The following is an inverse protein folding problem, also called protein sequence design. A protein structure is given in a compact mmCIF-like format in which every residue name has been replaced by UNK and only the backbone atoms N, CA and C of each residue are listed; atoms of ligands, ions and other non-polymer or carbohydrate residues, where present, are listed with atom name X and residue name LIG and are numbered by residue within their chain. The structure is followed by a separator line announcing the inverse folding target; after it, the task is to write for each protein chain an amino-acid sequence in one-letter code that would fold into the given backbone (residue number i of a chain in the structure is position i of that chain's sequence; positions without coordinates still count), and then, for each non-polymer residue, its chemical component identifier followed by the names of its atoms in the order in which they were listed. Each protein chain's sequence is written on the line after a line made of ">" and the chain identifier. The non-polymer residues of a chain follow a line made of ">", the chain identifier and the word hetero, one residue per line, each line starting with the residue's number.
data_IF_257505392198
#
_entry.id   IF_257505392198
#
_cell.length_a   1.000
_cell.length_b   1.000
_cell.length_c   1.000
_cell.angle_alpha   90.00
_cell.angle_beta   90.00
_cell.angle_gamma   90.00
#
_symmetry.space_group_name_H-M   'P 1'
#
loop_
_entity.id
_entity.type
_entity.pdbx_description
1 polymer ?
#
# COMPACT_ATOMS: atom_id res chain seq x y z
N UNK A 1 18.68 -13.85 -2.63
CA UNK A 1 19.29 -13.78 -0.62
C UNK A 1 18.31 -13.18 -0.52
N UNK A 2 18.20 -12.82 0.94
CA UNK A 2 17.42 -11.50 1.75
C UNK A 2 18.90 -10.78 2.30
N UNK A 3 19.10 -9.47 2.20
CA UNK A 3 20.80 -9.14 2.84
C UNK A 3 20.62 -8.45 4.46
N UNK A 4 19.55 -7.33 4.34
CA UNK A 4 18.60 -6.78 5.32
C UNK A 4 17.60 -7.52 5.91
N UNK A 5 16.93 -6.94 7.31
CA UNK A 5 15.97 -7.63 7.42
C UNK A 5 14.71 -6.36 7.29
N UNK A 6 13.70 -6.86 7.54
CA UNK A 6 12.73 -5.55 7.00
C UNK A 6 12.03 -4.99 8.65
N UNK A 7 12.49 -3.90 8.49
CA UNK A 7 11.97 -2.90 9.68
C UNK A 7 12.85 -3.82 11.06
N UNK A 8 13.86 -4.39 11.05
CA UNK A 8 14.66 -4.54 11.94
C UNK A 8 14.44 -6.24 12.44
N UNK A 9 13.37 -7.24 11.66
CA UNK A 9 13.27 -8.41 11.76
C UNK A 9 12.64 -9.10 10.51
N UNK A 10 13.35 -10.38 10.72
CA UNK A 10 13.19 -11.48 9.60
C UNK A 10 11.75 -11.72 9.73
N UNK A 11 10.92 -11.35 8.88
CA UNK A 11 9.49 -12.17 8.77
C UNK A 11 9.02 -12.49 7.49
N UNK A 12 8.12 -13.07 7.17
CA UNK A 12 7.56 -13.90 5.94
C UNK A 12 8.19 -15.04 5.91
N UNK A 13 9.05 -16.14 4.42
CA UNK A 13 9.70 -16.85 4.78
C UNK A 13 11.05 -17.33 5.55
N UNK A 14 11.28 -16.51 6.03
CA UNK A 14 12.50 -16.16 6.72
C UNK A 14 11.69 -16.25 8.76
N UNK A 15 10.91 -15.98 8.90
CA UNK A 15 10.56 -16.19 10.49
C UNK A 15 11.15 -17.57 11.12
N UNK A 16 11.81 -17.08 11.77
CA UNK A 16 11.98 -17.81 12.92
C UNK A 16 13.38 -19.38 12.50
N UNK A 17 14.20 -18.94 11.39
CA UNK A 17 15.33 -19.95 11.06
C UNK A 17 15.65 -19.35 10.90
N UNK A 18 17.17 -19.77 11.31
CA UNK A 18 18.79 -18.86 11.14
C UNK A 18 19.32 -19.55 10.12
N UNK A 19 18.64 -20.87 9.16
CA UNK A 19 19.78 -21.00 8.74
C UNK A 19 18.32 -21.43 7.29
N UNK A 20 18.08 -21.02 6.27
CA UNK A 20 16.72 -22.13 5.99
C UNK A 20 16.50 -21.58 4.21
N UNK A 21 16.92 -22.34 3.85
CA UNK A 21 16.54 -22.33 2.45
C UNK A 21 15.34 -22.74 2.43
N UNK A 22 14.18 -20.97 1.96
CA UNK A 22 12.76 -22.13 1.68
C UNK A 22 12.28 -21.54 0.08
N UNK A 23 11.65 -23.27 -0.27
CA UNK A 23 11.58 -22.78 -1.78
C UNK A 23 10.08 -21.98 -1.77
N UNK A 24 9.97 -21.18 -2.79
CA UNK A 24 8.85 -20.79 -2.74
C UNK A 24 7.71 -21.94 -3.45
N UNK A 25 6.47 -21.82 -3.10
CA UNK A 25 5.41 -22.97 -2.59
C UNK A 25 4.38 -21.49 -3.71
N UNK A 26 3.82 -22.61 -4.65
CA UNK A 26 2.57 -21.91 -5.24
C UNK A 26 3.11 -20.69 -6.87
N UNK A 27 4.41 -20.89 -6.50
CA UNK A 27 4.90 -19.91 -8.06
C UNK A 27 5.26 -20.96 -9.10
N UNK A 28 4.98 -20.11 -10.15
CA UNK A 28 5.15 -21.30 -11.41
C UNK A 28 7.16 -21.31 -11.51
N UNK A 29 7.21 -20.35 -10.87
CA UNK A 29 9.22 -20.12 -11.07
C UNK A 29 9.50 -21.25 -9.55
N UNK A 30 11.13 -21.91 -10.09
CA UNK A 30 11.83 -22.09 -8.31
C UNK A 30 12.84 -21.43 -8.34
N UNK A 31 12.94 -21.02 -6.90
CA UNK A 31 13.58 -20.16 -5.94
C UNK A 31 13.67 -20.64 -5.00
N UNK A 32 14.89 -20.43 -4.46
CA UNK A 32 15.06 -20.82 -2.73
C UNK A 32 15.49 -19.17 -2.38
N UNK A 33 14.74 -19.02 -1.24
CA UNK A 33 15.23 -17.64 -0.51
C UNK A 33 15.98 -17.76 0.43
N UNK A 34 16.93 -17.67 0.63
CA UNK A 34 17.93 -17.49 1.68
C UNK A 34 18.57 -16.04 2.22
N UNK A 35 19.43 -16.22 3.79
CA UNK A 35 19.46 -15.22 4.17
C UNK A 35 21.07 -15.54 4.67
N UNK A 36 21.80 -16.94 4.32
CA UNK A 36 22.73 -17.60 4.40
C UNK A 36 24.12 -16.83 3.63
N UNK A 37 24.82 -15.73 4.14
CA UNK A 37 26.00 -15.08 3.64
C UNK A 37 26.66 -15.69 2.71
N UNK A 38 27.09 -17.04 2.87
CA UNK A 38 27.93 -18.08 2.32
C UNK A 38 27.31 -18.61 1.08
N UNK A 39 26.42 -18.46 1.03
CA UNK A 39 25.64 -18.35 -0.32
C UNK A 39 25.62 -17.28 -1.30
N UNK A 40 26.29 -16.33 -1.21
CA UNK A 40 26.18 -15.07 -1.85
C UNK A 40 27.04 -15.29 -3.28
N UNK A 41 27.84 -15.98 -3.64
CA UNK A 41 28.55 -16.03 -4.90
C UNK A 41 27.16 -16.67 -5.87
N UNK A 42 26.68 -17.67 -5.01
CA UNK A 42 25.74 -17.87 -5.85
C UNK A 42 24.25 -17.72 -6.01
N UNK A 43 23.99 -16.41 -5.37
CA UNK A 43 22.72 -16.02 -5.40
C UNK A 43 22.53 -15.13 -6.88
N UNK A 44 21.42 -15.36 -7.73
CA UNK A 44 20.79 -14.83 -8.80
C UNK A 44 20.55 -13.42 -8.16
N UNK A 45 20.26 -13.42 -7.26
CA UNK A 45 19.66 -11.75 -6.67
C UNK A 45 19.70 -11.73 -5.16
N UNK A 46 20.45 -10.62 -4.84
CA UNK A 46 20.70 -9.96 -3.61
C UNK A 46 19.51 -8.79 -3.25
N UNK A 47 18.27 -8.87 -2.07
CA UNK A 47 17.66 -8.21 -2.05
C UNK A 47 17.48 -7.12 -0.80
N UNK A 48 18.00 -5.99 -1.11
CA UNK A 48 18.09 -5.23 0.18
C UNK A 48 16.94 -4.58 0.61
N UNK A 49 16.23 -4.68 1.87
CA UNK A 49 15.57 -4.06 2.34
C UNK A 49 16.08 -2.14 2.93
N UNK A 50 15.99 -1.39 2.35
CA UNK A 50 16.57 -0.18 2.00
C UNK A 50 16.74 0.61 3.23
N UNK A 51 15.93 0.53 4.25
CA UNK A 51 15.84 1.53 5.28
C UNK A 51 16.59 0.59 6.12
N UNK A 52 16.79 -0.98 6.11
CA UNK A 52 17.79 -1.48 7.02
C UNK A 52 19.10 -1.79 6.50
N UNK A 53 19.47 -0.76 5.78
CA UNK A 53 20.78 -1.15 5.27
C UNK A 53 21.75 -0.65 6.08
N UNK A 54 23.08 -1.49 5.99
CA UNK A 54 24.31 -1.13 6.71
C UNK A 54 25.42 -0.69 6.11
N UNK A 55 26.45 0.19 5.76
CA UNK A 55 27.05 0.38 5.07
C UNK A 55 28.38 -0.84 5.35
N UNK A 56 28.49 -1.05 6.43
CA UNK A 56 29.66 -1.20 7.09
C UNK A 56 29.57 -2.79 7.13
N UNK A 57 28.24 -3.29 6.04
CA UNK A 57 27.54 -4.63 6.06
C UNK A 57 27.16 -4.87 4.80
N UNK A 58 27.65 -4.44 3.97
CA UNK A 58 27.23 -4.61 2.26
C UNK A 58 28.24 -5.88 1.91
N UNK A 59 27.22 -6.90 1.01
CA UNK A 59 28.05 -7.92 0.19
C UNK A 59 29.88 -7.25 -0.43
N UNK A 60 30.82 -8.50 -0.38
CA UNK A 60 32.06 -7.28 -0.86
C UNK A 60 31.69 -7.10 -2.27
N UNK A 61 31.24 -7.96 -3.98
CA UNK A 61 31.59 -7.51 -4.56
C UNK A 61 29.97 -8.54 -5.32
N UNK A 62 29.15 -7.72 -6.40
CA UNK A 62 28.16 -8.13 -7.17
C UNK A 62 29.00 -9.17 -8.75
N UNK A 63 28.68 -10.18 -8.94
CA UNK A 63 29.13 -10.93 -10.02
C UNK A 63 28.33 -10.10 -11.28
N UNK A 64 28.54 -10.63 -12.45
CA UNK A 64 27.95 -9.75 -13.81
C UNK A 64 26.50 -10.67 -13.88
N UNK A 65 26.15 -11.71 -13.64
CA UNK A 65 24.95 -12.17 -13.56
C UNK A 65 23.96 -11.65 -12.40
N UNK A 66 24.91 -11.68 -11.50
CA UNK A 66 23.74 -11.30 -9.87
C UNK A 66 22.92 -9.87 -10.04
N UNK A 67 21.87 -9.89 -9.44
CA UNK A 67 20.99 -9.16 -9.24
C UNK A 67 21.08 -8.42 -8.00
N UNK A 68 21.50 -7.16 -7.48
CA UNK A 68 21.18 -6.32 -6.83
C UNK A 68 20.23 -5.73 -6.89
N UNK A 69 18.68 -6.07 -5.71
CA UNK A 69 17.28 -5.15 -5.71
C UNK A 69 17.39 -4.02 -4.77
N UNK A 70 16.89 -3.20 -4.42
CA UNK A 70 16.36 -1.97 -4.17
C UNK A 70 15.04 -2.38 -4.19
N UNK A 71 14.76 -3.19 -2.15
CA UNK A 71 13.33 -3.46 -2.01
C UNK A 71 12.95 -1.97 -0.78
N UNK A 72 11.53 -2.11 -1.03
CA UNK A 72 10.78 -0.54 0.06
C UNK A 72 9.92 -0.67 -0.44
N UNK A 73 8.36 -0.29 0.56
CA UNK A 73 7.30 -0.52 0.93
C UNK A 73 6.77 0.63 1.58
N UNK A 74 7.79 1.57 2.17
CA UNK A 74 7.21 2.43 2.64
C UNK A 74 7.19 4.22 1.45
N UNK A 75 6.39 4.76 1.90
CA UNK A 75 6.45 6.41 1.05
C UNK A 75 8.17 6.73 0.83
N UNK A 76 8.30 7.21 -0.04
CA UNK A 76 9.75 7.89 0.05
C UNK A 76 9.99 8.85 1.18
N UNK A 77 9.26 9.49 1.55
CA UNK A 77 9.56 10.95 2.91
C UNK A 77 9.89 9.87 4.15
N UNK A 78 9.46 8.71 4.33
CA UNK A 78 9.60 7.68 5.50
C UNK A 78 10.78 6.53 5.06
N UNK A 79 11.67 6.91 4.08
CA UNK A 79 12.46 5.69 3.67
C UNK A 79 13.58 5.84 4.60
N UNK A 80 13.91 7.12 5.28
CA UNK A 80 14.83 7.06 6.97
C UNK A 80 16.31 6.53 6.43
N UNK A 81 16.85 6.00 5.50
CA UNK A 81 17.92 5.91 5.10
C UNK A 81 18.31 6.84 3.91
N UNK A 82 19.68 7.42 4.22
CA UNK A 82 20.09 8.68 3.29
C UNK A 82 20.64 8.17 2.09
N UNK A 83 19.92 7.72 0.78
CA UNK A 83 20.26 7.38 -0.54
C UNK A 83 21.52 7.87 -0.66
N UNK A 84 21.61 9.01 -0.65
CA UNK A 84 23.34 10.06 -1.12
C UNK A 84 24.42 9.36 -0.79
N UNK A 85 24.66 8.49 0.03
CA UNK A 85 25.82 8.04 0.32
C UNK A 85 25.76 6.71 -0.48
N UNK A 86 24.86 6.18 -1.17
CA UNK A 86 25.23 5.05 -2.07
C UNK A 86 26.02 5.43 -2.66
N UNK A 87 26.81 4.09 -3.58
CA UNK A 87 27.33 3.93 -4.65
C UNK A 87 26.39 4.27 -6.11
N UNK A 88 26.67 4.95 -6.94
CA UNK A 88 26.05 4.76 -8.35
C UNK A 88 26.08 3.33 -9.18
N UNK A 89 25.09 3.00 -9.70
CA UNK A 89 25.12 1.51 -9.96
C UNK A 89 24.72 0.67 -9.30
N UNK A 90 24.71 0.58 -8.07
CA UNK A 90 24.71 -0.09 -6.85
C UNK A 90 23.51 -1.51 -7.03
N UNK A 91 22.33 -0.92 -7.42
CA UNK A 91 21.45 -1.54 -7.27
C UNK A 91 20.90 -1.94 -8.96
N UNK A 92 20.51 -3.15 -9.23
CA UNK A 92 20.33 -3.34 -11.19
C UNK A 92 18.49 -3.26 -10.74
N UNK A 93 18.08 -3.94 -9.85
CA UNK A 93 16.75 -3.62 -9.86
C UNK A 93 15.92 -3.42 -9.41
N UNK A 94 14.56 -2.78 -9.12
CA UNK A 94 14.12 -1.93 -8.09
C UNK A 94 12.37 -3.12 -8.06
N UNK A 95 12.05 -3.25 -6.27
CA UNK A 95 11.10 -3.98 -5.82
C UNK A 95 10.27 -3.39 -5.14
N UNK A 96 9.42 -2.22 -5.48
CA UNK A 96 8.79 -1.62 -4.51
C UNK A 96 6.62 -1.58 -4.76
N UNK A 97 5.79 -0.77 -3.90
CA UNK A 97 5.17 -0.23 -4.51
C UNK A 97 4.26 0.54 -5.90
N UNK A 98 6.11 1.36 -6.54
CA UNK A 98 5.83 1.82 -7.80
C UNK A 98 5.63 1.39 -9.20
N UNK A 99 4.40 1.86 -9.66
CA UNK A 99 4.04 0.91 -11.15
C UNK A 99 5.72 0.78 -12.06
N UNK A 100 6.37 1.69 -11.59
CA UNK A 100 7.59 1.96 -12.62
C UNK A 100 8.41 1.02 -12.35
N UNK A 101 8.77 -0.08 -11.28
CA UNK A 101 9.71 -0.52 -10.34
C UNK A 101 9.66 -2.06 -11.30
N UNK A 102 10.77 -2.49 -11.28
CA UNK A 102 11.07 -4.05 -12.37
C UNK A 102 10.19 -4.97 -11.79
N UNK A 103 10.58 -5.05 -10.34
CA UNK A 103 9.40 -6.67 -9.87
C UNK A 103 8.12 -4.74 -9.57
N UNK A 104 7.25 -5.05 -9.38
CA UNK A 104 5.86 -4.12 -9.19
C UNK A 104 5.19 -4.71 -7.94
N UNK A 105 5.26 -4.45 -6.87
CA UNK A 105 4.68 -5.20 -5.63
C UNK A 105 3.98 -4.11 -5.01
N UNK A 106 2.78 -4.32 -5.10
CA UNK A 106 0.93 -3.47 -4.89
C UNK A 106 0.80 -4.26 -3.36
N UNK A 107 -0.01 -3.27 -2.45
CA UNK A 107 -0.54 -3.85 -1.38
C UNK A 107 -1.32 -4.97 -1.62
N UNK A 108 -2.24 -4.61 -2.97
CA UNK A 108 -3.31 -5.80 -3.02
C UNK A 108 -4.10 -5.25 -4.35
N UNK A 109 -4.64 -6.09 -5.26
CA UNK A 109 -5.64 -5.81 -6.64
C UNK A 109 -6.24 -6.08 -6.01
N UNK A 110 -7.47 -5.62 -7.13
CA UNK A 110 -8.79 -6.07 -7.60
C UNK A 110 -8.57 -6.83 -8.79
N UNK A 111 -9.17 -8.14 -9.07
CA UNK A 111 -9.01 -9.21 -9.72
C UNK A 111 -10.37 -10.07 -9.94
N UNK A 112 -11.11 -9.80 -11.68
CA UNK A 112 -12.04 -10.53 -11.54
C UNK A 112 -12.44 -11.83 -11.22
N UNK A 113 -13.58 -11.82 -10.44
CA UNK A 113 -14.45 -13.09 -10.02
C UNK A 113 -14.24 -14.35 -11.27
N UNK A 114 -14.15 -15.86 -10.68
CA UNK A 114 -14.32 -16.94 -11.21
C UNK A 114 -15.73 -17.08 -11.23
N UNK A 115 -16.37 -17.26 -12.74
CA UNK A 115 -17.49 -17.06 -13.19
C UNK A 115 -18.29 -18.53 -12.34
N UNK A 116 -17.82 -19.19 -11.91
CA UNK A 116 -18.30 -20.47 -10.64
C UNK A 116 -18.07 -20.13 -9.07
N UNK A 117 -17.53 -19.28 -9.10
CA UNK A 117 -17.53 -19.05 -7.39
C UNK A 117 -18.83 -18.04 -7.03
N UNK A 118 -19.38 -18.56 -5.57
CA UNK A 118 -20.59 -18.59 -5.29
C UNK A 118 -20.14 -17.88 -4.19
N UNK A 119 -20.83 -16.31 -4.23
CA UNK A 119 -20.93 -15.64 -2.81
C UNK A 119 -21.75 -15.67 -2.14
N UNK A 120 -21.73 -15.91 -0.70
CA UNK A 120 -22.82 -15.60 0.31
C UNK A 120 -23.57 -14.54 -0.24
N UNK A 121 -24.87 -14.53 -0.34
CA UNK A 121 -25.70 -13.61 -0.18
C UNK A 121 -25.72 -12.99 0.97
N UNK A 122 -25.22 -11.60 0.64
CA UNK A 122 -25.19 -10.68 2.23
C UNK A 122 -25.91 -9.48 2.02
N UNK A 123 -26.62 -9.56 3.07
CA UNK A 123 -28.09 -8.83 2.79
C UNK A 123 -27.58 -7.32 3.23
N UNK A 124 -27.29 -6.89 1.92
CA UNK A 124 -26.40 -5.24 2.09
C UNK A 124 -27.42 -3.90 2.87
N UNK A 125 -28.89 -4.24 2.81
CA UNK A 125 -29.78 -3.55 3.31
C UNK A 125 -29.98 -3.66 4.86
N UNK A 126 -29.54 -5.14 5.09
CA UNK A 126 -29.66 -4.70 7.06
C UNK A 126 -28.16 -4.85 7.74
N UNK A 127 -27.17 -5.17 6.50
CA UNK A 127 -25.93 -4.09 6.68
C UNK A 127 -26.20 -3.08 6.79
N UNK A 128 -26.53 -2.27 6.08
CA UNK A 128 -26.60 -0.49 6.15
C UNK A 128 -27.91 -0.18 7.43
N UNK A 129 -28.77 -0.97 7.65
CA UNK A 129 -29.56 -0.34 8.75
C UNK A 129 -28.87 -0.76 10.12
N UNK A 130 -27.96 -1.66 10.10
CA UNK A 130 -26.95 -2.28 11.39
C UNK A 130 -26.08 -1.22 12.32
N UNK A 131 -25.72 -0.56 11.07
CA UNK A 131 -24.66 0.81 11.04
C UNK A 131 -25.21 2.23 11.38
N UNK A 132 -24.61 2.70 12.75
CA UNK A 132 -24.67 3.72 13.05
C UNK A 132 -24.04 4.51 13.81
N UNK A 133 -23.07 4.78 12.80
CA UNK A 133 -21.41 5.76 12.98
C UNK A 133 -20.94 5.67 11.80
N UNK A 134 -20.80 7.35 11.28
CA UNK A 134 -20.62 7.94 10.56
C UNK A 134 -19.30 7.11 9.66
N UNK A 135 -18.11 7.30 10.15
CA UNK A 135 -16.73 7.01 9.89
C UNK A 135 -15.46 6.40 10.92
N UNK A 136 -14.93 5.37 10.59
CA UNK A 136 -13.68 5.32 11.60
C UNK A 136 -12.15 5.29 10.58
N UNK A 137 -11.51 5.68 11.85
CA UNK A 137 -9.99 6.13 11.45
C UNK A 137 -9.08 4.62 12.08
N UNK A 138 -8.45 3.76 12.08
CA UNK A 138 -7.21 3.05 12.12
C UNK A 138 -5.88 3.22 12.09
N UNK A 139 -5.31 3.89 12.91
CA UNK A 139 -4.24 4.52 12.70
C UNK A 139 -3.43 4.84 14.28
N UNK A 140 -2.45 4.55 13.92
CA UNK A 140 -0.65 4.51 14.73
C UNK A 140 0.48 5.48 14.25
N UNK A 141 0.56 5.83 13.38
CA UNK A 141 1.22 7.26 13.35
C UNK A 141 0.59 8.24 13.05
N UNK A 142 0.65 9.30 14.16
CA UNK A 142 0.39 10.34 14.48
C UNK A 142 0.86 11.23 13.54
N UNK A 143 2.21 11.91 13.36
CA UNK A 143 2.65 12.90 13.02
C UNK A 143 3.26 12.28 11.35
N UNK A 144 2.62 12.59 10.22
CA UNK A 144 3.22 12.23 8.74
C UNK A 144 3.74 13.35 8.26
N UNK A 145 3.80 13.17 6.33
CA UNK A 145 4.19 13.73 6.06
C UNK A 145 3.50 14.60 5.18
N UNK A 146 2.51 14.10 4.62
CA UNK A 146 1.05 14.04 4.28
C UNK A 146 -0.26 15.12 4.54
N UNK A 147 0.21 15.00 5.98
CA UNK A 147 -0.56 15.55 6.64
C UNK A 147 -2.15 15.60 6.78
N UNK A 148 -2.48 14.22 6.74
CA UNK A 148 -3.61 13.41 6.88
C UNK A 148 -4.10 13.26 8.23
N UNK A 149 -3.51 13.99 9.70
CA UNK A 149 -3.64 14.34 10.92
C UNK A 149 -4.45 15.65 10.94
N UNK A 150 -4.34 16.45 10.05
CA UNK A 150 -4.32 17.73 10.27
C UNK A 150 -5.90 17.93 9.28
N UNK A 151 -5.85 17.42 8.25
CA UNK A 151 -6.87 17.09 7.43
C UNK A 151 -8.53 15.94 7.96
N UNK A 152 -8.02 14.78 8.89
CA UNK A 152 -8.89 14.35 9.55
C UNK A 152 -9.42 15.52 10.88
N UNK A 153 -8.51 16.27 11.54
CA UNK A 153 -8.66 17.16 12.67
C UNK A 153 -10.07 18.23 12.05
N UNK A 154 -9.89 18.87 10.93
CA UNK A 154 -10.68 20.04 10.21
C UNK A 154 -11.79 19.17 10.15
N UNK A 155 -11.97 17.55 9.35
CA UNK A 155 -13.12 16.49 9.08
C UNK A 155 -13.89 16.64 10.06
N UNK A 156 -13.22 16.16 11.27
CA UNK A 156 -14.11 16.18 12.94
C UNK A 156 -14.88 17.40 13.33
N UNK A 157 -14.69 18.35 12.80
CA UNK A 157 -15.60 19.70 13.19
C UNK A 157 -17.13 19.50 12.06
N UNK A 158 -17.18 18.81 11.31
CA UNK A 158 -17.90 18.36 10.70
C UNK A 158 -19.01 17.29 11.06
N UNK A 159 -18.47 16.11 11.07
CA UNK A 159 -18.65 14.63 10.38
C UNK A 159 -17.99 14.36 12.12
N UNK A 160 -18.75 13.22 12.68
CA UNK A 160 -18.17 11.80 13.86
C UNK A 160 -16.96 11.23 13.05
N UNK A 161 -15.88 11.24 14.01
CA UNK A 161 -15.00 10.06 12.95
C UNK A 161 -14.44 9.38 14.25
N UNK A 162 -14.54 8.14 14.87
CA UNK A 162 -13.52 7.22 15.59
C UNK A 162 -12.48 7.23 15.23
N UNK A 163 -11.40 7.45 15.98
CA UNK A 163 -10.03 7.42 16.01
C UNK A 163 -9.41 6.38 17.07
N UNK A 164 -9.09 4.90 16.01
CA UNK A 164 -8.61 3.50 16.56
C UNK A 164 -6.94 3.23 16.71
N UNK A 165 -6.35 3.16 17.33
CA UNK A 165 -5.20 2.69 17.27
C UNK A 165 -4.04 3.89 18.34
N UNK A 166 -2.87 4.10 18.29
CA UNK A 166 -1.76 4.90 18.94
C UNK A 166 -2.27 5.96 18.98
N UNK A 167 -3.11 6.96 18.33
CA UNK A 167 -3.02 8.31 17.50
C UNK A 167 -4.60 8.31 18.15
N UNK A 168 -5.62 7.47 19.05
CA UNK A 168 -6.91 7.52 19.40
C UNK A 168 -7.09 6.95 20.76
N UNK A 169 -8.70 7.11 21.20
CA UNK A 169 -8.88 6.39 22.38
C UNK A 169 -9.23 5.27 22.15
N UNK A 170 -9.67 4.63 21.25
CA UNK A 170 -10.10 3.45 21.13
C UNK A 170 -8.77 2.09 20.11
N UNK A 171 -8.94 1.10 20.75
CA UNK A 171 -7.63 0.44 20.65
C UNK A 171 -8.20 -0.74 19.26
N UNK A 172 -7.26 -1.25 18.67
CA UNK A 172 -7.32 -2.21 17.68
C UNK A 172 -5.69 -2.39 17.28
N UNK A 173 -5.31 -3.41 18.30
CA UNK A 173 -3.89 -3.87 18.07
C UNK A 173 -3.73 -4.92 17.09
N UNK A 174 -2.88 -5.25 16.19
CA UNK A 174 -2.49 -5.91 15.16
C UNK A 174 -2.97 -7.39 15.51
N UNK A 175 -2.58 -7.46 16.70
CA UNK A 175 -2.89 -9.51 16.91
C UNK A 175 -4.75 -9.32 16.80
N UNK A 176 -5.47 -8.49 16.88
CA UNK A 176 -6.88 -8.40 16.27
C UNK A 176 -7.41 -7.66 15.41
N UNK A 177 -6.53 -6.95 14.26
CA UNK A 177 -6.83 -6.40 13.35
C UNK A 177 -8.41 -6.96 12.74
N UNK A 178 -8.45 -8.34 12.37
CA UNK A 178 -9.58 -8.83 11.35
C UNK A 178 -10.87 -8.52 12.38
N UNK A 179 -10.90 -8.83 13.86
CA UNK A 179 -12.05 -8.76 14.59
C UNK A 179 -12.36 -7.08 14.56
N UNK A 180 -11.84 -6.54 14.52
CA UNK A 180 -11.61 -5.15 14.65
C UNK A 180 -12.67 -4.43 12.87
N UNK A 181 -11.49 -4.67 12.03
CA UNK A 181 -12.24 -4.99 10.44
C UNK A 181 -13.98 -5.48 10.37
N UNK A 182 -14.13 -6.67 11.05
CA UNK A 182 -15.29 -7.02 10.87
C UNK A 182 -16.49 -6.21 11.58
N UNK A 183 -15.70 -6.02 13.34
CA UNK A 183 -17.32 -4.75 13.65
C UNK A 183 -17.06 -3.67 13.59
N UNK A 184 -16.18 -3.15 12.45
CA UNK A 184 -16.06 -1.71 11.75
C UNK A 184 -17.15 -2.25 10.67
N UNK A 185 -17.17 -2.99 9.92
CA UNK A 185 -17.77 -3.44 8.53
C UNK A 185 -19.54 -3.07 9.20
N UNK A 186 -19.34 -3.63 10.48
CA UNK A 186 -20.94 -3.32 11.03
C UNK A 186 -21.41 -2.67 11.82
N UNK A 187 -20.32 -1.48 11.83
CA UNK A 187 -20.72 -0.30 12.75
C UNK A 187 -21.12 1.02 12.07
N UNK A 188 -19.85 1.06 10.87
CA UNK A 188 -19.63 2.50 10.13
C UNK A 188 -20.26 1.97 9.19
N UNK A 189 -20.37 3.62 8.39
CA UNK A 189 -20.69 3.48 6.64
C UNK A 189 -18.93 3.65 6.01
N UNK A 190 -18.64 4.63 6.71
CA UNK A 190 -16.62 4.38 6.37
C UNK A 190 -16.09 4.42 6.58
N UNK A 191 -14.80 3.57 6.26
CA UNK A 191 -13.24 3.72 6.68
C UNK A 191 -12.37 5.08 6.19
N UNK A 192 -11.99 6.02 6.69
CA UNK A 192 -10.44 6.34 6.37
C UNK A 192 -9.48 5.46 6.39
N UNK A 193 -9.20 5.47 4.91
CA UNK A 193 -8.18 4.51 4.15
C UNK A 193 -7.16 5.44 3.97
N UNK A 194 -6.55 6.83 4.83
CA UNK A 194 -5.90 8.08 4.98
C UNK A 194 -4.38 7.30 4.93
N UNK A 195 -3.98 7.37 3.86
CA UNK A 195 -2.17 7.29 3.49
C UNK A 195 -0.99 8.58 4.41
N UNK A 196 -0.65 7.74 5.38
CA UNK A 196 1.04 8.41 5.76
C UNK A 196 1.72 9.80 4.67
N UNK A 197 1.36 9.63 3.26
CA UNK A 197 2.12 10.21 2.31
C UNK A 197 1.17 10.76 1.00
N UNK A 198 1.18 11.67 0.83
CA UNK A 198 0.52 11.88 -0.71
C UNK A 198 1.07 12.09 -1.62
N UNK A 199 2.06 10.52 -2.13
CA UNK A 199 3.42 9.93 -3.05
C UNK A 199 2.46 9.55 -3.72
N UNK A 200 2.88 9.61 -5.40
CA UNK A 200 2.79 9.35 -6.63
C UNK A 200 2.27 7.91 -6.20
N UNK A 201 1.50 6.86 -6.88
CA UNK A 201 1.21 5.27 -6.57
C UNK A 201 1.34 4.97 -4.79
N UNK A 202 1.24 5.39 -4.00
CA UNK A 202 1.29 5.01 -2.91
C UNK A 202 0.17 4.42 -2.58
N UNK A 203 0.21 3.26 -2.55
CA UNK A 203 -1.43 2.57 -1.66
C UNK A 203 -0.92 1.78 -1.08
N UNK A 204 -1.31 1.72 0.83
CA UNK A 204 -1.26 0.54 1.02
C UNK A 204 -2.07 -0.55 1.59
N UNK A 205 -1.76 -1.41 2.56
CA UNK A 205 -3.43 -2.25 3.26
C UNK A 205 -4.34 -1.62 3.03
N UNK A 206 -4.46 -0.26 3.95
CA UNK A 206 -5.60 0.57 4.55
C UNK A 206 -6.67 0.83 3.12
N UNK A 207 -6.77 0.85 2.01
CA UNK A 207 -7.48 0.62 0.91
C UNK A 207 -8.47 -1.06 0.96
N UNK A 208 -6.81 -1.75 0.87
CA UNK A 208 -7.72 -3.04 0.35
C UNK A 208 -8.25 -3.58 1.81
N UNK A 209 -7.86 -3.48 2.77
CA UNK A 209 -8.64 -3.50 4.22
C UNK A 209 -10.17 -3.24 4.40
N UNK A 210 -10.63 -1.73 3.94
CA UNK A 210 -11.31 -1.56 3.88
C UNK A 210 -12.22 -2.18 2.50
N UNK A 211 -11.46 -2.61 1.04
CA UNK A 211 -12.11 -3.11 0.01
C UNK A 211 -12.64 -4.31 0.14
N UNK A 212 -11.52 -5.15 1.01
CA UNK A 212 -12.23 -6.62 1.45
C UNK A 212 -13.43 -6.77 2.39
N UNK A 213 -14.17 -5.66 2.68
CA UNK A 213 -15.10 -5.46 3.51
C UNK A 213 -16.35 -4.61 2.85
N UNK A 214 -17.59 -4.97 3.30
CA UNK A 214 -18.39 -4.47 3.18
C UNK A 214 -18.88 -2.55 3.90
N UNK A 215 -17.73 -1.86 3.80
CA UNK A 215 -17.26 -0.58 4.25
C UNK A 215 -17.16 0.19 3.52
N UNK A 216 -17.31 1.50 2.82
CA UNK A 216 -17.16 2.25 2.13
C UNK A 216 -15.61 3.10 2.37
N UNK A 217 -14.71 2.63 1.48
CA UNK A 217 -13.38 3.62 1.73
C UNK A 217 -13.61 4.63 1.34
N UNK A 218 -12.87 5.62 2.40
CA UNK A 218 -11.87 6.91 1.76
C UNK A 218 -11.00 7.29 1.75
N UNK A 219 -10.49 7.43 0.33
CA UNK A 219 -8.94 7.50 0.71
C UNK A 219 -8.32 8.83 0.47
N UNK A 220 -7.40 9.11 1.26
CA UNK A 220 -6.45 9.93 0.63
C UNK A 220 -5.04 10.03 0.87
N UNK A 221 -4.33 9.99 -0.24
CA UNK A 221 -3.01 9.79 -0.94
C UNK A 221 -2.73 10.45 -2.22
N UNK A 222 -1.47 10.14 -2.49
CA UNK A 222 -1.04 11.10 -4.32
C UNK A 222 -1.35 9.85 -5.59
N UNK A 223 -2.05 8.78 -5.49
CA UNK A 223 -2.00 7.73 -6.12
C UNK A 223 -3.06 7.89 -7.38
N UNK A 224 -3.18 7.24 -8.49
CA UNK A 224 -4.24 7.15 -8.93
C UNK A 224 -4.95 6.52 -9.12
N UNK A 225 -6.17 6.32 -8.13
CA UNK A 225 -6.74 5.01 -8.08
C UNK A 225 -7.60 4.48 -8.47
N UNK A 226 -7.86 5.26 -9.87
CA UNK A 226 -8.87 4.63 -10.49
C UNK A 226 -7.90 3.28 -11.38
N UNK A 227 -6.78 3.11 -11.53
CA UNK A 227 -6.06 2.09 -12.09
C UNK A 227 -5.98 1.19 -11.07
N UNK A 228 -6.40 1.31 -9.84
CA UNK A 228 -5.74 0.19 -8.71
C UNK A 228 -7.46 -0.31 -7.96
N UNK A 229 -8.52 -0.03 -8.12
CA UNK A 229 -9.69 -0.15 -8.02
C UNK A 229 -10.49 0.39 -8.74
N UNK A 230 -12.07 -0.22 -8.94
CA UNK A 230 -12.96 0.26 -10.12
C UNK A 230 -13.82 1.69 -9.38
N UNK A 231 -13.66 2.22 -10.47
CA UNK A 231 -14.81 3.51 -10.20
C UNK A 231 -15.88 3.49 -9.68
N UNK A 232 -16.31 4.26 -8.76
CA UNK A 232 -17.19 3.88 -7.27
C UNK A 232 -17.01 3.00 -6.57
N UNK A 233 -16.01 2.58 -6.07
CA UNK A 233 -15.34 1.57 -5.18
C UNK A 233 -14.89 2.48 -3.79
N UNK A 234 -14.64 3.63 -3.89
CA UNK A 234 -13.95 4.56 -3.46
C UNK A 234 -14.48 5.44 -3.05
N UNK A 235 -14.20 6.66 -2.04
CA UNK A 235 -14.19 8.39 -2.45
C UNK A 235 -12.77 8.93 -1.83
N UNK A 236 -12.69 9.47 -3.18
CA UNK A 236 -11.43 10.43 -3.19
C UNK A 236 -11.27 11.52 -2.31
N UNK A 237 -11.15 12.07 -0.94
CA UNK A 237 -10.82 12.81 -0.04
C UNK A 237 -10.18 14.14 -0.84
N UNK A 238 -9.52 14.18 -1.76
CA UNK A 238 -8.19 15.23 -1.90
C UNK A 238 -9.61 15.71 -3.92
N UNK A 239 -10.10 15.11 -3.58
CA UNK A 239 -11.29 15.32 -4.69
C UNK A 239 -12.46 16.65 -4.56
N UNK A 240 -12.47 16.28 -3.05
CA UNK A 240 -13.18 17.95 -2.70
C UNK A 240 -12.83 19.17 -1.98
N UNK A 241 -13.57 20.06 -2.33
CA UNK A 241 -12.99 21.22 -2.09
C UNK A 241 -12.81 21.69 -0.85
N UNK A 242 -13.40 20.80 0.12
CA UNK A 242 -12.35 20.96 1.81
C UNK A 242 -13.14 20.04 2.77
N UNK A 243 -12.58 19.62 3.40
CA UNK A 243 -12.98 18.41 4.63
C UNK A 243 -14.45 19.03 5.07
N UNK A 244 -15.13 19.98 4.90
CA UNK A 244 -16.57 20.71 5.45
C UNK A 244 -17.25 19.88 3.77
N UNK A 245 -16.73 20.06 2.73
CA UNK A 245 -17.73 19.29 1.29
C UNK A 245 -17.78 17.48 1.35
N UNK A 246 -16.61 17.28 2.05
CA UNK A 246 -16.70 15.56 2.19
C UNK A 246 -17.50 14.87 3.24
N UNK A 247 -17.59 16.19 4.44
CA UNK A 247 -18.57 15.59 5.50
C UNK A 247 -19.88 15.37 5.42
N UNK A 248 -20.03 16.65 4.52
CA UNK A 248 -21.55 16.73 3.41
C UNK A 248 -21.60 15.85 2.91
N UNK A 249 -20.86 15.20 2.16
CA UNK A 249 -21.31 14.64 1.24
C UNK A 249 -21.71 12.65 1.73
N UNK A 250 -20.77 12.31 2.98
CA UNK A 250 -20.29 11.52 3.74
C UNK A 250 -21.79 11.66 4.62
N UNK A 251 -22.28 12.31 5.07
CA UNK A 251 -23.47 12.40 6.09
C UNK A 251 -24.71 12.28 5.16
N UNK A 252 -24.95 12.64 3.77
CA UNK A 252 -26.08 12.46 2.77
C UNK A 252 -25.48 11.34 2.24
N UNK A 253 -24.54 10.72 1.84
CA UNK A 253 -24.64 9.11 1.50
C UNK A 253 -24.77 8.31 2.43
N UNK A 254 -24.63 8.51 3.82
CA UNK A 254 -25.21 7.63 4.56
C UNK A 254 -26.46 7.11 4.96
N UNK A 255 -27.36 8.47 4.86
CA UNK A 255 -29.18 8.49 4.48
C UNK A 255 -29.65 7.92 3.22
N UNK A 256 -28.98 7.42 2.29
CA UNK A 256 -29.34 6.90 0.96
C UNK A 256 -28.68 6.24 0.77
N UNK A 257 -29.61 4.80 1.07
CA UNK A 257 -29.26 3.36 1.26
C UNK A 257 -29.18 2.64 -0.14
N UNK A 258 -29.51 3.94 -1.88
CA UNK A 258 -29.59 3.16 -2.96
C UNK A 258 -28.01 3.58 -3.36
N UNK A 259 -27.84 4.99 -3.36
CA UNK A 259 -26.70 5.14 -3.27
C UNK A 259 -25.19 4.52 -2.61
N UNK A 260 -25.41 4.72 -1.52
CA UNK A 260 -24.50 3.35 -0.49
C UNK A 260 -24.02 2.35 -0.84
N UNK A 261 -25.19 1.65 -1.31
CA UNK A 261 -25.15 0.22 -1.91
C UNK A 261 -24.31 0.85 -3.35
N UNK A 262 -24.60 1.89 -4.10
CA UNK A 262 -23.57 1.58 -5.37
C UNK A 262 -22.32 1.78 -5.54
N UNK A 263 -21.83 1.72 -4.29
CA UNK A 263 -20.16 1.81 -4.01
C UNK A 263 -20.04 -0.03 -3.80
N UNK A 264 -20.82 -1.10 -3.91
CA UNK A 264 -20.36 -2.34 -3.77
C UNK A 264 -20.83 -2.76 -5.21
N UNK A 265 -21.48 -2.23 -5.91
CA UNK A 265 -22.03 -2.57 -7.54
C UNK A 265 -20.42 -3.67 -7.72
N UNK A 266 -19.76 -3.21 -8.02
CA UNK A 266 -18.23 -3.78 -8.42
C UNK A 266 -17.85 -5.44 -8.01
N UNK A 267 -18.16 -5.59 -6.84
CA UNK A 267 -18.36 -7.03 -5.54
C UNK A 267 -18.70 -8.19 -6.65
N UNK A 268 -19.77 -7.47 -7.47
CA UNK A 268 -20.53 -8.80 -8.38
C UNK A 268 -19.66 -9.58 -9.17
N UNK A 269 -18.80 -8.32 -9.87
CA UNK A 269 -18.05 -8.76 -11.13
C UNK A 269 -16.32 -9.38 -10.47
N UNK A 270 -15.88 -8.54 -9.84
CA UNK A 270 -14.32 -8.64 -9.12
C UNK A 270 -14.29 -8.97 -7.55
N UNK A 271 -12.85 -9.37 -7.23
CA UNK A 271 -12.35 -9.06 -5.61
C UNK A 271 -11.29 -8.76 -5.42
N UNK A 272 -11.13 -7.83 -4.18
CA UNK A 272 -10.10 -7.34 -3.59
C UNK A 272 -9.57 -8.33 -3.13
N UNK A 273 -8.23 -9.02 -3.74
CA UNK A 273 -7.35 -9.54 -2.74
C UNK A 273 -5.92 -8.90 -1.85
N UNK A 274 -5.50 -9.31 -1.31
CA UNK A 274 -3.97 -9.03 -0.84
C UNK A 274 -3.08 -9.36 -1.46
N UNK A 275 -1.82 -9.04 -1.73
CA UNK A 275 -0.84 -9.14 -2.61
C UNK A 275 0.25 -9.93 -1.46
N UNK A 276 0.65 -11.70 -2.42
CA UNK A 276 1.09 -12.14 -1.92
C UNK A 276 2.65 -12.78 -2.52
N UNK A 277 2.44 -12.05 -3.67
CA UNK A 277 3.00 -12.70 -4.75
C UNK A 277 4.70 -11.88 -4.97
N UNK A 278 5.38 -11.19 -4.07
CA UNK A 278 6.32 -10.26 -4.17
C UNK A 278 7.40 -11.15 -4.77
N UNK A 279 7.84 -12.20 -4.05
CA UNK A 279 9.33 -13.05 -3.89
C UNK A 279 8.69 -13.86 -4.79
N UNK A 280 7.31 -14.41 -5.20
CA UNK A 280 7.69 -15.33 -6.64
C UNK A 280 7.24 -14.29 -8.05
N UNK A 281 6.98 -13.23 -8.30
CA UNK A 281 7.30 -12.05 -9.06
C UNK A 281 8.64 -11.89 -9.78
N UNK A 282 9.49 -11.94 -8.46
CA UNK A 282 11.27 -11.31 -8.64
C UNK A 282 11.81 -12.80 -9.19
N UNK A 283 11.02 -14.09 -8.48
CA UNK A 283 11.41 -15.54 -8.84
C UNK A 283 11.12 -15.23 -10.69
N UNK A 284 10.24 -15.59 -11.11
CA UNK A 284 9.34 -15.49 -12.71
C UNK A 284 10.39 -14.40 -13.36
N UNK A 285 10.81 -13.18 -12.63
CA UNK A 285 11.55 -12.29 -13.30
C UNK A 285 13.17 -12.82 -13.67
N UNK A 286 13.49 -13.80 -12.35
CA UNK A 286 14.64 -14.45 -12.46
C UNK A 286 14.87 -15.43 -13.46
N UNK A 287 13.87 -15.99 -13.91
CA UNK A 287 13.55 -17.47 -14.66
C UNK A 287 13.70 -17.10 -16.04
N UNK A 288 13.37 -15.42 -16.21
CA UNK A 288 13.83 -14.97 -17.58
C UNK A 288 15.14 -14.45 -18.42
N UNK A 289 15.84 -15.02 -18.72
CA UNK A 289 17.20 -15.02 -19.32
C UNK A 289 17.43 -13.55 -20.03
N UNK A 290 16.46 -13.28 -20.92
CA UNK A 290 16.60 -11.78 -21.62
C UNK A 290 16.69 -10.65 -20.79
N UNK A 291 15.70 -10.38 -19.33
CA UNK A 291 15.90 -10.18 -18.26
C UNK A 291 16.70 -10.10 -17.52
N UNK A 292 17.25 -11.25 -17.15
CA UNK A 292 18.52 -11.10 -16.09
C UNK A 292 20.11 -11.00 -17.04
N UNK A 293 19.94 -10.98 -18.30
CA UNK A 293 20.99 -10.69 -19.32
C UNK A 293 21.17 -9.53 -19.88
N UNK A 294 20.51 -8.51 -19.85
CA UNK A 294 19.94 -7.21 -20.07
C UNK A 294 20.69 -6.47 -18.72
N UNK A 295 21.92 -5.69 -19.55
CA UNK A 295 22.56 -5.08 -18.44
C UNK A 295 21.86 -3.72 -17.78
N UNK A 296 21.45 -3.87 -16.76
CA UNK A 296 20.55 -2.44 -15.91
C UNK A 296 21.54 -2.19 -14.72
N UNK A 297 21.44 -1.21 -14.87
CA UNK A 297 21.80 -0.40 -12.90
C UNK A 297 21.37 0.92 -13.20
N UNK A 298 20.74 1.09 -11.63
CA UNK A 298 20.29 2.79 -11.28
C UNK A 298 21.56 3.73 -11.04
N UNK A 299 21.71 4.44 -12.06
CA UNK A 299 23.16 5.12 -12.05
C UNK A 299 22.84 6.31 -10.94
N UNK A 300 21.60 6.41 -10.63
CA UNK A 300 21.04 7.54 -9.48
C UNK A 300 19.54 7.09 -8.83
N UNK A 301 19.79 5.78 -7.75
CA UNK A 301 18.82 5.22 -6.95
C UNK A 301 18.27 6.48 -6.60
N UNK A 302 18.08 7.43 -6.24
CA UNK A 302 18.06 8.25 -5.49
C UNK A 302 16.82 9.12 -6.45
N UNK A 303 17.04 9.56 -7.42
CA UNK A 303 16.76 10.72 -8.20
C UNK A 303 15.34 9.63 -8.73
N UNK A 304 15.78 8.51 -8.91
CA UNK A 304 14.77 7.79 -8.98
C UNK A 304 13.54 7.20 -8.34
N UNK A 305 13.90 7.47 -7.04
CA UNK A 305 13.35 7.02 -5.70
C UNK A 305 12.01 8.24 -5.11
N UNK A 306 13.02 9.43 -5.10
CA UNK A 306 12.43 10.64 -5.13
C UNK A 306 11.82 11.85 -6.26
N UNK A 307 12.54 11.54 -7.40
CA UNK A 307 12.33 13.08 -8.41
C UNK A 307 11.82 12.23 -9.19
N UNK A 308 12.08 11.60 -9.88
CA UNK A 308 11.42 10.71 -11.40
C UNK A 308 9.88 10.60 -11.36
N UNK A 309 8.73 9.99 -10.39
CA UNK A 309 7.85 10.09 -10.61
C UNK A 309 6.90 11.61 -9.92
N UNK A 310 7.54 12.17 -9.83
CA UNK A 310 7.05 13.70 -8.84
C UNK A 310 7.21 13.80 -7.29
N UNK A 311 6.89 14.31 -6.73
CA UNK A 311 7.43 15.04 -5.40
C UNK A 311 6.46 14.38 -4.77
N UNK A 312 6.15 13.55 -3.49
CA UNK A 312 5.19 14.04 -2.59
C UNK A 312 5.19 15.23 -2.11
N UNK A 313 3.28 14.99 -1.86
CA UNK A 313 2.93 16.71 -1.42
C UNK A 313 2.53 16.56 -0.39
N UNK A 314 2.15 17.09 -0.08
CA UNK A 314 1.56 17.55 1.90
C UNK A 314 0.16 18.74 1.55
N UNK A 315 -0.77 17.90 2.48
CA UNK A 315 -1.81 18.66 2.69
C UNK A 315 -1.93 20.02 3.50
N UNK A 316 -2.36 21.17 3.29
CA UNK A 316 -2.36 22.61 3.59
C UNK A 316 -3.94 23.01 3.57
N UNK A 317 -4.47 23.57 4.34
CA UNK A 317 -5.50 24.06 4.69
C UNK A 317 -5.96 25.32 4.02
N UNK A 318 -4.87 25.82 3.44
CA UNK A 318 -4.35 27.08 3.27
C UNK A 318 -4.25 27.11 1.58
N UNK A 319 -4.50 25.80 0.74
CA UNK A 319 -4.19 25.64 -0.65
C UNK A 319 -6.03 25.75 -1.37
N UNK A 320 -6.82 25.78 -0.56
CA UNK A 320 -8.16 24.80 -1.15
C UNK A 320 -8.55 26.76 -1.86
N UNK A 321 -8.36 27.38 -1.99
CA UNK A 321 -8.80 29.21 -2.68
C UNK A 321 -8.41 29.01 -4.07
N UNK A 322 -7.40 28.62 -4.65
CA UNK A 322 -6.97 28.57 -5.93
C UNK A 322 -7.09 27.50 -7.05
N UNK A 323 -8.15 26.81 -6.69
CA UNK A 323 -8.09 26.43 -8.63
C UNK A 323 -9.26 26.31 -8.96
N UNK A 324 -9.13 26.71 -10.49
CA UNK A 324 -10.60 27.50 -10.91
C UNK A 324 -11.13 25.95 -11.65
N UNK A 325 -12.53 26.16 -11.30
CA UNK A 325 -13.32 24.94 -11.75
C UNK A 325 -13.35 25.34 -13.36
N UNK A 326 -12.90 24.14 -14.07
CA UNK A 326 -12.85 24.83 -16.09
C UNK A 326 -14.06 23.29 -15.98
N UNK A 327 -15.50 24.70 -15.96
CA UNK A 327 -16.57 24.25 -16.30
C UNK A 327 -16.63 23.56 -17.93
N UNK A 328 -16.83 22.48 -18.27
CA UNK A 328 -16.77 22.31 -19.60
C UNK A 328 -18.25 22.30 -19.97
N UNK A 329 -18.91 22.99 -20.64
CA UNK A 329 -19.79 23.52 -21.62
C UNK A 329 -20.14 22.31 -22.88
#
# INVERSE_FOLDING_TARGET
>A
MIWTPYFGKWDGALKGKMIGEVLLRNCPAKCVVTRDRRLIEYSDAVVFHVRDLDLANLPPNRTSSQKWVFFFMESPPHTYFNLKVLPPGMFNWTMTYRSDSDVYVPSGSVVPRDANATRPKRDLRALWKSKNKTAVWAVSNCVTSGGRERYVAELRKHMDVDVYGHCGRYKCPKSVENECLAKFEQTYFFMLAFENSICPDYVTEKLFNALLHDIVPVVFGGANYSQMAPNRSYIDALSFESPKHLAEHLLKLSQNYTEYASYFAWKERHNAVGWEGACCDLCKKLHNSVEVERSSSYADIRSWWYEKRGPCRKWDERIVTTVPIKTTG
#
